data_IF_631763320782
#
_entry.id   IF_631763320782
#
_cell.length_a   1.000
_cell.length_b   1.000
_cell.length_c   1.000
_cell.angle_alpha   90.00
_cell.angle_beta   90.00
_cell.angle_gamma   90.00
#
_symmetry.space_group_name_H-M   'P 1'
#
loop_
_entity.id
_entity.type
_entity.pdbx_description
1 polymer ?
#
# COMPACT_ATOMS: atom_id res chain seq x y z
N UNK A 1 32.08 -0.84 -4.40
CA UNK A 1 30.89 0.02 -4.54
C UNK A 1 29.65 -1.18 -5.12
N UNK A 2 28.32 -0.82 -4.20
CA UNK A 2 27.09 -1.81 -4.34
C UNK A 2 26.88 -1.79 -6.17
N UNK A 3 27.43 -1.33 -6.82
CA UNK A 3 27.08 -1.12 -8.35
C UNK A 3 28.26 -1.61 -9.29
N UNK A 4 29.78 -1.89 -8.51
CA UNK A 4 30.66 -2.25 -9.19
C UNK A 4 30.78 -2.94 -10.62
N UNK A 5 30.08 -4.18 -10.11
CA UNK A 5 29.81 -4.72 -11.86
C UNK A 5 28.98 -4.48 -12.48
N UNK A 6 28.22 -3.27 -12.24
CA UNK A 6 27.60 -2.38 -13.69
C UNK A 6 28.80 -1.63 -14.59
N UNK A 7 30.22 -1.27 -13.93
CA UNK A 7 30.48 0.13 -14.51
C UNK A 7 31.23 -0.89 -15.74
N UNK A 8 31.24 -2.16 -15.86
CA UNK A 8 32.08 -3.08 -17.02
C UNK A 8 31.16 -3.36 -17.69
N UNK A 9 29.83 -3.37 -17.70
CA UNK A 9 28.43 -4.13 -18.02
C UNK A 9 27.87 -2.90 -19.13
N UNK A 10 27.31 -2.10 -18.44
CA UNK A 10 26.44 -1.06 -18.55
C UNK A 10 26.87 -0.03 -18.08
N UNK A 11 28.06 1.26 -18.54
CA UNK A 11 28.45 2.34 -17.89
C UNK A 11 27.79 3.48 -17.78
N UNK A 12 26.86 3.27 -18.63
CA UNK A 12 25.54 4.51 -18.42
C UNK A 12 24.78 4.34 -17.54
N UNK A 13 23.77 2.89 -16.99
CA UNK A 13 23.27 2.95 -15.99
C UNK A 13 24.33 3.26 -14.79
N UNK A 14 25.44 2.60 -14.54
CA UNK A 14 26.33 2.77 -13.21
C UNK A 14 26.53 4.38 -13.17
N UNK A 15 26.76 5.20 -13.94
CA UNK A 15 26.96 6.11 -14.00
C UNK A 15 25.78 7.25 -12.86
N UNK A 16 24.83 6.98 -13.74
CA UNK A 16 23.24 7.38 -13.14
C UNK A 16 22.93 6.80 -11.99
N UNK A 17 23.29 5.48 -11.57
CA UNK A 17 23.30 5.00 -10.09
C UNK A 17 24.35 5.55 -9.20
N UNK A 18 25.45 6.17 -10.02
CA UNK A 18 26.28 6.17 -8.76
C UNK A 18 25.95 7.76 -8.96
N UNK A 19 25.48 8.72 -9.65
CA UNK A 19 25.15 10.24 -9.56
C UNK A 19 23.69 10.42 -8.54
N UNK A 20 22.24 9.36 -8.98
CA UNK A 20 21.69 9.32 -8.13
C UNK A 20 21.92 9.06 -6.22
N UNK A 21 23.02 7.89 -5.72
CA UNK A 21 23.37 7.43 -5.24
C UNK A 21 23.83 9.06 -4.12
N UNK A 22 25.19 9.60 -4.80
CA UNK A 22 25.49 11.04 -4.49
C UNK A 22 24.49 11.92 -4.35
N UNK A 23 23.05 12.65 -4.87
CA UNK A 23 22.26 13.01 -4.65
C UNK A 23 21.35 12.72 -3.65
N UNK A 24 21.25 11.10 -3.05
CA UNK A 24 20.74 10.69 -2.05
C UNK A 24 20.96 11.41 -0.54
N UNK A 25 22.92 11.00 -0.67
CA UNK A 25 23.17 11.76 0.42
C UNK A 25 23.31 12.95 0.96
N UNK A 26 23.65 13.59 -0.26
CA UNK A 26 23.76 15.21 -0.38
C UNK A 26 22.70 16.18 -0.08
N UNK A 27 21.48 15.23 -0.38
CA UNK A 27 20.23 15.95 -0.51
C UNK A 27 19.49 15.70 0.72
N UNK A 28 18.21 16.09 1.46
CA UNK A 28 17.22 15.86 2.03
C UNK A 28 16.41 15.83 1.94
N UNK A 29 15.79 14.62 1.91
CA UNK A 29 14.71 14.21 1.49
C UNK A 29 13.57 14.57 1.95
N UNK A 30 12.60 15.01 1.30
CA UNK A 30 11.63 15.69 2.13
C UNK A 30 9.63 15.08 1.63
N UNK A 31 9.98 13.98 0.69
CA UNK A 31 8.89 13.52 0.16
C UNK A 31 8.22 12.17 1.21
N UNK A 32 7.52 12.46 1.99
CA UNK A 32 7.08 11.34 2.96
C UNK A 32 6.74 10.05 3.16
N UNK A 33 6.71 9.43 1.56
CA UNK A 33 6.37 7.97 1.12
C UNK A 33 7.72 7.58 0.75
N UNK A 34 8.80 8.42 0.44
CA UNK A 34 9.87 7.72 0.66
C UNK A 34 10.82 7.26 1.46
N UNK A 35 11.67 6.29 1.44
CA UNK A 35 12.28 5.04 2.44
C UNK A 35 13.83 4.82 2.21
N UNK A 36 14.91 4.93 2.70
CA UNK A 36 16.27 4.64 2.54
C UNK A 36 16.35 3.67 3.13
N UNK A 37 16.10 2.91 2.13
CA UNK A 37 16.52 0.99 2.85
C UNK A 37 18.15 0.68 2.79
N UNK A 38 17.93 -0.22 3.66
CA UNK A 38 19.43 -0.72 4.24
C UNK A 38 20.16 -2.07 2.56
N UNK A 39 21.40 -1.60 2.75
CA UNK A 39 21.57 -2.42 1.94
C UNK A 39 21.22 -4.50 1.78
N UNK A 40 20.69 -5.08 2.77
CA UNK A 40 20.58 -5.88 3.13
C UNK A 40 18.90 -5.75 2.00
N UNK A 41 18.10 -4.91 2.00
CA UNK A 41 17.01 -5.20 1.40
C UNK A 41 17.26 -5.00 -0.02
N UNK A 42 18.33 -4.34 -0.74
CA UNK A 42 18.54 -4.16 -1.96
C UNK A 42 19.10 -5.34 -2.44
N UNK A 43 20.17 -6.42 -1.42
CA UNK A 43 20.95 -7.19 -2.08
C UNK A 43 19.34 -8.19 -2.41
N UNK A 44 18.93 -8.06 -1.31
CA UNK A 44 17.47 -8.93 -1.44
C UNK A 44 16.54 -8.85 -2.85
N UNK A 45 16.15 -7.75 -3.22
CA UNK A 45 15.39 -7.78 -4.22
C UNK A 45 16.36 -7.71 -5.31
N UNK A 46 17.93 -7.73 -5.67
CA UNK A 46 18.68 -7.55 -7.05
C UNK A 46 19.14 -9.53 -6.54
N UNK A 47 18.32 -10.22 -5.91
CA UNK A 47 18.97 -11.19 -5.96
C UNK A 47 18.36 -12.41 -7.17
N UNK A 48 18.97 -13.57 -7.15
CA UNK A 48 18.52 -14.45 -7.74
C UNK A 48 16.67 -14.63 -8.49
N UNK A 49 16.43 -14.70 -6.78
CA UNK A 49 14.68 -14.76 -6.81
C UNK A 49 14.11 -13.50 -7.53
N UNK A 50 14.83 -12.98 -8.72
CA UNK A 50 14.31 -12.23 -9.69
C UNK A 50 14.33 -12.63 -11.00
N UNK A 51 15.15 -14.01 -10.57
CA UNK A 51 14.65 -15.01 -12.28
C UNK A 51 13.68 -15.64 -12.08
N UNK A 52 13.01 -16.17 -10.88
CA UNK A 52 11.66 -17.00 -10.86
C UNK A 52 10.61 -16.35 -10.74
N UNK A 53 10.00 -16.93 -12.09
CA UNK A 53 8.49 -16.64 -12.24
C UNK A 53 7.83 -17.73 -11.23
N UNK A 54 6.48 -16.78 -10.27
CA UNK A 54 5.72 -17.92 -9.25
C UNK A 54 4.48 -17.18 -9.16
N UNK A 55 3.74 -17.20 -9.97
CA UNK A 55 2.35 -16.84 -10.32
C UNK A 55 1.50 -18.06 -9.17
N UNK A 56 0.65 -17.87 -8.50
CA UNK A 56 -0.24 -17.87 -7.87
C UNK A 56 0.67 -17.70 -5.91
N UNK A 57 0.22 -18.80 -4.67
CA UNK A 57 0.62 -18.81 -3.97
C UNK A 57 1.22 -19.39 -2.81
N UNK A 58 2.35 -19.50 -2.07
CA UNK A 58 2.83 -20.82 -1.43
C UNK A 58 2.33 -22.20 -1.43
N UNK A 59 3.08 -23.14 -1.99
CA UNK A 59 1.87 -24.14 -2.28
C UNK A 59 0.92 -24.20 -2.66
N UNK A 60 0.90 -23.41 -3.87
CA UNK A 60 -0.35 -23.40 -4.95
C UNK A 60 -0.05 -22.53 -6.22
N UNK A 61 1.44 -22.90 -6.43
CA UNK A 61 1.81 -22.30 -8.12
C UNK A 61 1.40 -22.54 -8.74
N UNK A 62 1.43 -22.25 -10.16
CA UNK A 62 0.89 -22.28 -11.30
C UNK A 62 1.71 -22.70 -11.98
N UNK A 63 3.27 -22.95 -11.67
CA UNK A 63 4.58 -22.99 -12.40
C UNK A 63 5.26 -23.76 -11.38
N UNK A 64 6.15 -24.91 -12.33
CA UNK A 64 7.30 -25.70 -10.90
C UNK A 64 8.48 -25.07 -10.66
N UNK A 65 8.93 -25.24 -9.51
CA UNK A 65 10.68 -24.84 -8.99
C UNK A 65 10.46 -23.42 -8.31
N UNK A 66 9.38 -23.57 -7.20
CA UNK A 66 8.96 -22.39 -6.33
C UNK A 66 9.25 -23.08 -4.79
N UNK A 67 9.69 -23.85 -4.91
CA UNK A 67 10.05 -24.37 -3.39
C UNK A 67 10.83 -23.48 -2.26
N UNK A 68 11.53 -22.77 -2.96
CA UNK A 68 12.33 -21.70 -2.28
C UNK A 68 12.15 -20.35 -2.31
N UNK A 69 11.36 -19.88 -3.29
CA UNK A 69 10.19 -18.84 -3.30
C UNK A 69 9.00 -18.37 -2.56
N UNK A 70 8.52 -19.79 -2.01
CA UNK A 70 7.63 -20.03 -1.50
C UNK A 70 7.96 -19.71 0.08
N UNK A 71 9.15 -20.29 0.56
CA UNK A 71 9.82 -20.00 2.06
C UNK A 71 10.09 -18.46 2.12
N UNK A 72 10.66 -17.75 1.07
CA UNK A 72 10.61 -16.12 1.14
C UNK A 72 9.28 -15.66 1.71
N UNK A 73 8.48 -16.12 0.46
CA UNK A 73 7.13 -15.66 0.49
C UNK A 73 6.43 -15.85 2.15
N UNK A 74 6.62 -16.98 2.63
CA UNK A 74 6.08 -17.61 3.80
C UNK A 74 7.17 -16.32 4.83
N UNK A 75 8.40 -16.48 4.78
CA UNK A 75 8.62 -15.60 5.87
C UNK A 75 8.33 -13.79 5.87
N UNK A 76 7.66 -13.39 4.87
CA UNK A 76 7.59 -12.20 4.69
C UNK A 76 6.16 -12.31 5.29
N UNK A 77 5.25 -12.99 4.99
CA UNK A 77 3.55 -13.29 5.01
C UNK A 77 3.96 -13.16 7.00
N UNK A 78 4.77 -14.40 7.41
CA UNK A 78 4.53 -14.72 8.94
C UNK A 78 5.07 -13.44 9.94
N UNK A 79 6.25 -12.33 9.19
CA UNK A 79 7.06 -11.39 9.73
C UNK A 79 5.86 -10.14 9.58
N UNK A 80 5.42 -9.94 8.55
CA UNK A 80 3.83 -9.20 8.50
C UNK A 80 3.05 -9.34 9.73
N UNK A 81 2.14 -10.75 9.70
CA UNK A 81 1.19 -10.96 10.60
C UNK A 81 1.71 -10.50 11.98
N UNK A 82 3.08 -10.98 12.27
CA UNK A 82 3.48 -10.29 13.78
C UNK A 82 3.70 -8.98 13.78
N UNK A 83 4.32 -8.30 12.90
CA UNK A 83 4.56 -6.72 13.10
C UNK A 83 2.94 -5.93 13.02
N UNK A 84 2.16 -6.62 12.37
CA UNK A 84 0.51 -5.74 12.32
C UNK A 84 -0.16 -6.53 13.63
N UNK A 85 0.26 -7.33 13.97
CA UNK A 85 -0.65 -8.60 15.05
C UNK A 85 -1.86 -9.16 13.90
N UNK A 86 -1.36 -9.29 12.79
CA UNK A 86 -2.52 -9.66 12.24
C UNK A 86 -2.84 -10.83 11.84
N UNK A 87 -4.45 -11.66 11.82
CA UNK A 87 -4.04 -12.90 11.37
C UNK A 87 -3.93 -13.50 9.90
N UNK A 88 -4.11 -12.59 9.40
CA UNK A 88 -3.95 -12.93 7.75
C UNK A 88 -2.80 -11.63 6.99
N UNK A 89 -2.09 -12.13 6.41
CA UNK A 89 -1.26 -10.90 5.35
C UNK A 89 -0.69 -10.96 3.90
N UNK A 90 -1.33 -10.66 2.48
CA UNK A 90 -0.40 -10.75 1.28
C UNK A 90 0.41 -9.91 1.19
N UNK A 91 1.27 -10.54 0.83
CA UNK A 91 3.21 -9.61 0.59
C UNK A 91 3.10 -9.70 -0.91
N UNK A 92 2.18 -10.25 -1.94
CA UNK A 92 2.31 -9.58 -3.33
C UNK A 92 2.42 -8.66 -3.52
N UNK A 93 1.35 -7.18 -3.42
CA UNK A 93 1.42 -6.74 -4.42
C UNK A 93 2.85 -5.65 -4.49
N UNK A 94 2.71 -4.97 -5.74
CA UNK A 94 4.21 -4.70 -5.98
C UNK A 94 4.30 -2.76 -5.55
N UNK A 95 3.45 -2.46 -5.05
CA UNK A 95 2.86 -1.36 -4.42
C UNK A 95 1.66 -0.95 -4.11
N UNK A 96 1.85 -0.17 -2.84
CA UNK A 96 0.38 0.69 -2.00
C UNK A 96 -0.69 0.74 -3.53
N UNK A 97 -0.40 0.77 -3.80
CA UNK A 97 -1.56 2.00 -4.88
C UNK A 97 -1.86 0.32 -5.56
N UNK A 98 -1.38 -0.79 -5.88
CA UNK A 98 -1.62 -2.17 -6.27
C UNK A 98 -2.65 -2.75 -4.82
N UNK A 99 -1.85 -2.86 -3.69
CA UNK A 99 -2.47 -3.33 -2.38
C UNK A 99 -3.89 -3.13 -2.30
N UNK A 100 -3.96 -1.19 -2.87
CA UNK A 100 -5.62 -0.33 -2.24
C UNK A 100 -6.29 -0.76 -3.30
N UNK A 101 -6.15 -1.09 -4.59
CA UNK A 101 -6.95 -1.44 -5.47
C UNK A 101 -7.19 -3.12 -5.45
N UNK A 102 -6.73 -3.88 -5.30
CA UNK A 102 -7.01 -5.29 -4.84
C UNK A 102 -7.92 -5.53 -3.48
N UNK A 103 -7.88 -4.46 -2.57
CA UNK A 103 -8.65 -4.37 -1.43
C UNK A 103 -10.47 -3.98 -2.40
N UNK A 104 -10.04 -2.60 -3.14
CA UNK A 104 -11.32 -2.24 -3.52
C UNK A 104 -12.07 -3.05 -4.35
N UNK A 105 -11.41 -3.66 -5.51
CA UNK A 105 -11.81 -4.88 -6.25
C UNK A 105 -12.10 -5.75 -5.33
N UNK A 106 -11.80 -6.00 -4.40
CA UNK A 106 -12.02 -7.50 -3.47
C UNK A 106 -13.58 -7.22 -2.64
N UNK A 107 -13.51 -5.61 -2.20
CA UNK A 107 -14.95 -5.60 -1.67
C UNK A 107 -15.79 -4.58 -2.21
N UNK A 108 -15.38 -4.23 -3.44
CA UNK A 108 -16.19 -3.25 -4.15
C UNK A 108 -17.04 -3.18 -5.38
N UNK A 109 -17.73 -2.91 -6.21
CA UNK A 109 -18.59 -2.88 -7.25
C UNK A 109 -18.02 -1.66 -7.91
N UNK A 110 -18.13 -1.16 -9.50
CA UNK A 110 -17.47 -0.04 -9.85
C UNK A 110 -19.05 0.77 -9.66
N UNK A 111 -18.60 2.07 -9.21
CA UNK A 111 -19.97 2.88 -8.90
C UNK A 111 -19.93 2.97 -6.97
N UNK A 112 -19.77 2.33 -6.68
CA UNK A 112 -20.27 2.12 -5.43
C UNK A 112 -19.24 3.09 -4.26
N UNK A 113 -19.49 4.16 -3.35
CA UNK A 113 -19.21 4.95 -2.81
C UNK A 113 -18.00 4.36 -2.09
N UNK A 114 -17.45 5.40 -2.18
CA UNK A 114 -16.03 5.05 -0.72
C UNK A 114 -15.85 6.34 0.06
N UNK A 115 -15.50 6.88 1.07
CA UNK A 115 -15.23 7.83 2.14
C UNK A 115 -14.05 7.55 2.18
N UNK A 116 -13.00 8.50 1.77
CA UNK A 116 -11.63 8.69 1.95
C UNK A 116 -11.26 10.18 1.92
N UNK A 117 -9.48 10.29 2.72
CA UNK A 117 -9.37 11.35 2.82
C UNK A 117 -8.89 12.00 1.58
N UNK A 118 -9.34 13.63 1.55
CA UNK A 118 -8.83 14.60 0.83
C UNK A 118 -7.42 14.17 0.24
N UNK A 119 -6.69 14.70 -1.02
CA UNK A 119 -5.74 14.20 -1.61
C UNK A 119 -4.93 15.50 -0.94
N UNK A 120 -5.44 17.13 -0.76
CA UNK A 120 -4.91 18.15 -0.57
C UNK A 120 -5.03 18.28 0.80
N UNK A 121 -5.75 17.41 2.05
CA UNK A 121 -5.32 17.02 3.01
C UNK A 121 -4.56 15.91 3.74
N UNK A 122 -3.86 15.67 2.89
CA UNK A 122 -2.62 14.74 3.02
C UNK A 122 -3.12 12.82 2.77
N UNK A 123 -4.19 13.07 1.80
CA UNK A 123 -4.67 11.70 1.20
C UNK A 123 -3.68 11.21 0.20
N UNK A 124 -3.74 9.88 -0.08
CA UNK A 124 -2.79 9.58 -0.92
C UNK A 124 -3.96 9.45 -3.16
N UNK A 125 -2.80 9.37 -3.65
CA UNK A 125 -3.78 9.31 -5.09
C UNK A 125 -4.63 7.78 -4.91
N UNK A 126 -4.11 7.12 -4.73
CA UNK A 126 -5.07 5.98 -4.83
C UNK A 126 -5.76 5.69 -3.82
N UNK A 127 -6.28 6.50 -3.32
CA UNK A 127 -7.50 6.89 -2.45
C UNK A 127 -8.39 7.88 -2.57
N UNK A 128 -8.62 7.88 -4.07
CA UNK A 128 -9.89 8.32 -5.15
C UNK A 128 -9.45 9.18 -5.98
N UNK A 129 -8.27 9.72 -5.56
CA UNK A 129 -7.90 10.67 -7.18
C UNK A 129 -8.52 10.61 -8.61
N UNK A 130 -9.17 11.66 -8.57
CA UNK A 130 -10.09 11.87 -10.50
C UNK A 130 -8.63 11.04 -11.32
N UNK A 131 -7.54 11.04 -11.16
CA UNK A 131 -6.61 10.97 -12.40
C UNK A 131 -6.31 9.26 -11.84
N UNK A 132 -6.57 8.73 -10.86
CA UNK A 132 -6.45 7.62 -10.68
C UNK A 132 -7.52 6.65 -10.89
N UNK A 133 -7.14 5.03 -10.74
CA UNK A 133 -8.06 4.28 -11.43
C UNK A 133 -9.43 4.37 -10.34
N UNK A 134 -9.06 4.30 -8.79
CA UNK A 134 -9.73 4.29 -7.89
C UNK A 134 -11.09 5.20 -8.00
N UNK A 135 -10.44 6.95 -8.36
CA UNK A 135 -11.38 7.96 -8.51
C UNK A 135 -12.22 7.63 -10.18
N UNK A 136 -11.40 6.83 -11.02
CA UNK A 136 -12.19 6.64 -12.17
C UNK A 136 -13.19 5.73 -12.26
N UNK A 137 -12.97 4.74 -11.12
CA UNK A 137 -14.35 3.44 -11.04
C UNK A 137 -15.11 3.58 -9.96
N UNK A 138 -14.95 4.40 -8.80
CA UNK A 138 -15.94 4.30 -7.57
C UNK A 138 -16.27 5.99 -7.42
N UNK A 139 -17.47 6.02 -6.52
CA UNK A 139 -17.88 7.02 -6.51
C UNK A 139 -17.53 7.61 -5.03
N UNK A 140 -16.39 8.68 -5.39
CA UNK A 140 -15.39 8.62 -3.97
C UNK A 140 -15.86 10.34 -3.23
N UNK A 141 -16.23 10.23 -2.13
CA UNK A 141 -16.65 11.44 -1.41
C UNK A 141 -15.47 11.54 -0.23
N UNK A 142 -15.14 12.93 -0.33
CA UNK A 142 -13.78 12.89 -0.12
C UNK A 142 -14.64 13.46 1.69
N UNK A 143 -13.05 13.31 3.01
CA UNK A 143 -12.94 13.98 4.28
C UNK A 143 -12.39 14.75 3.97
N UNK A 144 -12.12 15.35 5.15
CA UNK A 144 -11.38 16.42 5.31
C UNK A 144 -10.52 16.92 6.74
N UNK A 145 -9.61 17.44 6.95
CA UNK A 145 -9.18 18.20 8.41
C UNK A 145 -9.75 19.65 9.17
N UNK A 146 -10.14 19.45 10.21
CA UNK A 146 -10.57 21.28 10.58
C UNK A 146 -9.14 21.96 10.21
N UNK A 147 -10.37 23.05 9.68
CA UNK A 147 -9.77 24.31 9.46
C UNK A 147 -8.24 25.66 10.36
N UNK A 148 -9.27 24.92 11.78
CA UNK A 148 -8.21 25.91 12.99
C UNK A 148 -7.12 24.73 13.56
N UNK A 149 -7.16 23.59 13.07
CA UNK A 149 -6.02 23.20 13.79
C UNK A 149 -5.33 21.60 13.08
N UNK A 150 -5.66 21.42 11.68
CA UNK A 150 -5.41 21.16 11.32
C UNK A 150 -5.89 19.04 11.34
N UNK A 151 -6.06 18.86 11.92
CA UNK A 151 -6.96 17.55 12.40
C UNK A 151 -7.99 16.80 12.15
N UNK A 152 -8.13 15.80 11.72
CA UNK A 152 -9.66 14.99 11.34
C UNK A 152 -10.72 15.48 12.04
N UNK A 153 -11.52 15.93 11.58
CA UNK A 153 -12.88 16.01 11.75
C UNK A 153 -13.62 14.68 11.97
N UNK A 154 -13.55 14.39 13.24
CA UNK A 154 -13.82 12.93 13.16
C UNK A 154 -15.92 13.10 12.97
N UNK A 155 -16.86 14.18 13.85
CA UNK A 155 -17.84 14.53 13.87
C UNK A 155 -18.09 14.70 12.90
N UNK A 156 -17.74 15.50 12.12
CA UNK A 156 -18.11 15.69 10.44
C UNK A 156 -18.04 14.57 9.58
N UNK A 157 -16.40 13.73 9.48
CA UNK A 157 -16.42 12.55 8.96
C UNK A 157 -18.02 11.71 9.16
N UNK A 158 -18.11 11.55 10.50
CA UNK A 158 -19.64 10.91 10.83
C UNK A 158 -20.77 11.02 10.19
N UNK A 159 -21.42 12.53 10.04
CA UNK A 159 -22.26 13.44 9.32
C UNK A 159 -22.33 12.82 8.17
N UNK A 160 -20.81 12.90 7.46
CA UNK A 160 -21.06 12.54 5.69
C UNK A 160 -21.15 11.03 5.97
N UNK A 161 -20.50 10.50 6.86
CA UNK A 161 -20.62 8.78 6.33
C UNK A 161 -22.54 8.51 6.48
N UNK A 162 -22.99 8.67 7.38
CA UNK A 162 -24.39 8.81 7.55
C UNK A 162 -25.25 9.51 6.72
N UNK A 163 -25.08 10.53 5.49
CA UNK A 163 -25.50 11.23 4.53
C UNK A 163 -24.78 10.38 3.33
N UNK A 164 -23.96 9.65 3.04
CA UNK A 164 -23.45 9.20 1.94
C UNK A 164 -23.58 7.57 2.15
N UNK A 165 -23.51 7.01 2.94
CA UNK A 165 -23.53 5.51 3.15
C UNK A 165 -22.63 4.87 2.81
N UNK A 166 -21.20 5.13 2.65
CA UNK A 166 -20.29 4.43 1.77
C UNK A 166 -20.06 3.02 2.33
N UNK A 167 -20.06 2.26 1.43
CA UNK A 167 -19.84 0.46 1.79
C UNK A 167 -18.34 0.47 1.82
N UNK A 168 -17.42 1.54 2.07
CA UNK A 168 -16.06 1.78 2.24
C UNK A 168 -15.55 2.82 2.96
N UNK A 169 -15.05 3.17 3.58
CA UNK A 169 -14.68 3.91 4.80
C UNK A 169 -12.92 3.88 4.32
N UNK A 170 -11.62 4.34 3.71
CA UNK A 170 -10.35 4.46 3.75
C UNK A 170 -9.75 5.42 4.50
N UNK A 171 -9.41 4.75 6.01
CA UNK A 171 -8.40 5.62 6.95
C UNK A 171 -6.93 5.38 6.70
N UNK A 172 -5.97 6.32 6.13
CA UNK A 172 -4.99 6.36 5.91
C UNK A 172 -4.72 7.73 5.30
N UNK A 173 -3.32 8.16 5.33
CA UNK A 173 -2.87 8.87 4.57
C UNK A 173 -1.74 8.86 4.28
N UNK A 174 -0.98 9.73 3.11
CA UNK A 174 0.38 9.87 2.73
C UNK A 174 1.26 11.10 3.19
N UNK A 175 0.50 12.02 3.38
CA UNK A 175 1.05 13.34 3.86
C UNK A 175 0.12 14.37 5.07
N UNK A 176 -0.62 13.45 6.02
CA UNK A 176 -0.86 13.69 7.08
C UNK A 176 -0.17 13.35 8.19
N UNK A 177 0.43 14.47 8.82
CA UNK A 177 1.54 14.62 10.33
C UNK A 177 1.12 13.99 11.25
N UNK A 178 -0.51 14.34 11.71
CA UNK A 178 -1.24 13.67 13.11
C UNK A 178 -1.01 12.16 12.74
N UNK A 179 -1.60 12.01 14.18
CA UNK A 179 -2.42 10.37 14.94
C UNK A 179 -3.29 10.50 14.16
N UNK A 180 -4.26 9.66 13.75
CA UNK A 180 -5.36 8.88 13.65
C UNK A 180 -5.92 8.42 14.29
N UNK A 181 -7.06 8.71 14.55
CA UNK A 181 -7.58 7.80 15.95
C UNK A 181 -8.48 7.02 15.33
N UNK A 182 -7.84 5.98 15.19
CA UNK A 182 -8.80 4.73 14.38
C UNK A 182 -10.73 4.15 14.93
N UNK A 183 -10.18 4.68 16.09
CA UNK A 183 -11.14 4.16 16.75
C UNK A 183 -12.49 5.15 16.68
N UNK A 184 -12.30 6.30 16.56
CA UNK A 184 -13.50 7.44 15.88
C UNK A 184 -13.89 7.38 14.66
N UNK A 185 -13.60 6.39 13.89
CA UNK A 185 -14.17 5.98 12.37
C UNK A 185 -15.43 5.34 12.67
N UNK A 186 -16.43 5.33 12.34
CA UNK A 186 -17.73 5.23 12.18
C UNK A 186 -17.91 3.64 11.52
N UNK A 187 -17.89 2.42 12.38
CA UNK A 187 -17.89 1.13 12.34
C UNK A 187 -19.20 1.10 11.85
N UNK A 188 -19.61 0.48 10.56
CA UNK A 188 -21.23 -0.18 10.45
C UNK A 188 -21.43 -0.91 11.77
N UNK A 189 -22.04 -1.19 12.15
CA UNK A 189 -22.46 -2.38 13.28
C UNK A 189 -23.49 -3.56 12.31
N UNK A 190 -22.65 -3.58 11.26
CA UNK A 190 -23.78 -4.90 9.91
C UNK A 190 -23.12 -6.07 11.42
N UNK A 191 -23.49 -7.48 10.62
CA UNK A 191 -23.16 -8.48 11.80
C UNK A 191 -22.23 -9.24 10.75
N UNK A 192 -21.47 -9.66 11.35
CA UNK A 192 -19.96 -9.88 10.98
C UNK A 192 -19.88 -10.30 9.86
N UNK A 193 -19.24 -9.76 8.77
CA UNK A 193 -18.84 -10.66 7.46
C UNK A 193 -18.89 -11.96 7.52
N UNK A 194 -19.47 -12.38 6.36
CA UNK A 194 -20.19 -13.88 6.72
C UNK A 194 -18.55 -14.25 6.04
N UNK A 195 -17.84 -14.74 7.07
CA UNK A 195 -15.89 -15.68 6.52
C UNK A 195 -16.69 -16.26 5.24
N UNK A 196 -16.28 -15.91 4.33
CA UNK A 196 -15.59 -16.81 3.55
C UNK A 196 -15.18 -17.97 3.19
N UNK A 197 -16.06 -18.90 3.85
CA UNK A 197 -15.71 -20.23 4.04
C UNK A 197 -15.90 -21.07 2.89
N UNK A 198 -14.95 -20.87 2.23
CA UNK A 198 -14.98 -21.68 0.81
C UNK A 198 -15.03 -23.07 1.35
N UNK A 199 -16.40 -23.79 1.30
CA UNK A 199 -16.22 -25.05 1.27
C UNK A 199 -15.31 -26.01 -0.02
N UNK A 200 -14.57 -26.80 0.59
CA UNK A 200 -13.53 -27.60 -0.28
C UNK A 200 -14.22 -28.03 -1.50
#
# INVERSE_FOLDING_TARGET
MFFDELQNFDKEVYDACTLELTRQRNNIELIASENIVSKAVLLAAGSVLTNKYAEGYPGKRYYGGCIHVDVVEEIARERAKKLFGAEHANVQPHSGANANLAVFFALLNPGDTVLSMNLAHGGHLSHGSPVNISGKYFNIVPYGVADDNGRIDYDALEAKALECKPKLILAGASAYSRTIDFARFPLREEPPLKRCSRKR
#
